data_IF_399599982758
#
_entry.id   IF_399599982758
#
_cell.length_a   1.000
_cell.length_b   1.000
_cell.length_c   1.000
_cell.angle_alpha   90.00
_cell.angle_beta   90.00
_cell.angle_gamma   90.00
#
_symmetry.space_group_name_H-M   'P 1'
#
loop_
_entity.id
_entity.type
_entity.pdbx_description
1 polymer ?
#
# COMPACT_ATOMS: atom_id res chain seq x y z
N UNK A 1 -7.13 -21.03 -13.33
CA UNK A 1 -8.22 -22.21 -13.51
C UNK A 1 -8.54 -22.40 -11.96
N UNK A 2 -9.70 -22.22 -11.81
CA UNK A 2 -10.51 -22.70 -10.36
C UNK A 2 -10.78 -24.03 -10.34
N UNK A 3 -10.62 -24.62 -9.35
CA UNK A 3 -10.74 -26.16 -8.83
C UNK A 3 -12.44 -25.97 -8.55
N UNK A 4 -13.15 -27.00 -9.28
CA UNK A 4 -14.35 -27.14 -9.17
C UNK A 4 -14.67 -27.44 -7.30
N UNK A 5 -15.61 -26.42 -7.36
CA UNK A 5 -16.55 -26.80 -5.84
C UNK A 5 -15.55 -25.90 -4.79
N UNK A 6 -14.75 -24.77 -5.05
CA UNK A 6 -14.24 -23.57 -4.51
C UNK A 6 -14.88 -22.49 -4.68
N UNK A 7 -15.47 -21.77 -3.79
CA UNK A 7 -16.21 -20.46 -3.79
C UNK A 7 -14.54 -19.88 -4.07
N UNK A 8 -14.59 -19.25 -4.57
CA UNK A 8 -13.39 -17.56 -4.43
C UNK A 8 -13.49 -17.23 -2.84
N UNK A 9 -13.26 -16.92 -2.26
CA UNK A 9 -12.98 -16.52 -0.56
C UNK A 9 -12.98 -14.86 -1.06
N UNK A 10 -13.75 -14.44 -0.88
CA UNK A 10 -13.81 -12.54 -1.16
C UNK A 10 -12.54 -12.70 -0.67
N UNK A 11 -10.98 -12.17 -1.12
CA UNK A 11 -9.65 -11.42 -1.26
C UNK A 11 -9.74 -10.11 -0.23
N UNK A 12 -8.94 -10.24 0.82
CA UNK A 12 -9.14 -8.98 1.67
C UNK A 12 -8.21 -8.15 0.62
N UNK A 13 -8.76 -7.00 0.54
CA UNK A 13 -7.96 -5.74 -0.32
C UNK A 13 -7.95 -4.84 0.67
N UNK A 14 -6.42 -4.28 0.54
CA UNK A 14 -5.98 -3.17 1.62
C UNK A 14 -5.93 -1.92 0.80
N UNK A 15 -6.11 -1.46 1.93
CA UNK A 15 -5.63 0.11 1.26
C UNK A 15 -4.13 0.82 1.11
N UNK A 16 -4.19 1.29 0.24
CA UNK A 16 -2.54 1.51 0.14
C UNK A 16 -2.40 2.72 0.69
N UNK A 17 -3.17 3.81 1.33
CA UNK A 17 -3.26 5.03 1.90
C UNK A 17 -3.02 5.05 3.05
N UNK A 18 -3.12 3.74 3.48
CA UNK A 18 -3.02 3.47 5.35
C UNK A 18 -4.00 3.31 5.86
N UNK A 19 -4.15 2.45 7.34
CA UNK A 19 -5.25 2.33 7.99
C UNK A 19 -6.39 3.18 9.29
N UNK A 20 -5.67 4.51 8.89
CA UNK A 20 -5.87 5.81 9.87
C UNK A 20 -6.12 6.77 9.34
N UNK A 21 -7.12 6.97 7.73
CA UNK A 21 -7.97 7.60 7.53
C UNK A 21 -9.33 7.92 7.08
N UNK A 22 -10.24 8.81 7.16
CA UNK A 22 -11.84 9.06 7.10
C UNK A 22 -12.09 9.12 5.27
N UNK A 23 -11.01 9.46 4.75
CA UNK A 23 -11.15 9.63 3.72
C UNK A 23 -11.92 8.34 2.44
N UNK A 24 -11.91 8.22 1.43
CA UNK A 24 -12.05 6.95 0.36
C UNK A 24 -10.81 6.22 0.77
N UNK A 25 -10.58 5.09 0.58
CA UNK A 25 -9.68 4.14 0.46
C UNK A 25 -9.59 4.08 -0.83
N UNK A 26 -8.09 3.19 -1.74
CA UNK A 26 -7.76 3.24 -2.61
C UNK A 26 -6.71 2.11 -2.71
N UNK A 27 -6.81 1.27 -3.90
CA UNK A 27 -6.02 0.27 -4.12
C UNK A 27 -6.12 0.69 -6.21
N UNK A 28 -4.84 0.57 -6.77
CA UNK A 28 -4.54 0.39 -7.83
C UNK A 28 -4.57 -0.97 -8.55
N UNK A 29 -5.51 -1.16 -9.61
CA UNK A 29 -5.69 -2.10 -10.19
C UNK A 29 -4.54 -2.47 -11.28
N UNK A 30 -4.59 -1.70 -12.00
CA UNK A 30 -3.62 -1.61 -13.40
C UNK A 30 -2.96 -0.03 -13.43
N UNK A 31 -1.74 -0.37 -13.70
CA UNK A 31 -0.89 1.42 -14.85
C UNK A 31 -1.47 0.83 -15.96
N UNK A 32 -1.72 2.23 -16.50
CA UNK A 32 -2.44 2.66 -17.90
C UNK A 32 -1.21 3.10 -18.66
N UNK A 33 0.04 2.96 -17.91
CA UNK A 33 1.29 3.47 -18.65
C UNK A 33 1.38 5.05 -19.39
N UNK A 34 2.39 5.04 -20.20
CA UNK A 34 2.66 6.32 -21.27
C UNK A 34 2.99 7.72 -20.42
N UNK A 35 3.03 8.65 -20.99
CA UNK A 35 3.56 10.11 -20.56
C UNK A 35 2.73 11.13 -21.21
N UNK A 36 2.07 12.11 -19.53
CA UNK A 36 2.11 11.92 -18.17
C UNK A 36 1.46 10.52 -18.27
N UNK A 37 1.85 9.48 -17.95
CA UNK A 37 0.91 7.93 -17.11
C UNK A 37 0.11 8.16 -16.40
N UNK A 38 -0.97 7.15 -16.22
CA UNK A 38 -2.14 7.20 -15.04
C UNK A 38 -2.18 5.85 -14.78
N UNK A 39 -2.94 5.67 -13.43
CA UNK A 39 -3.42 4.04 -13.38
C UNK A 39 -4.73 4.39 -12.86
N UNK A 40 -5.31 3.37 -13.12
CA UNK A 40 -6.87 3.04 -12.69
C UNK A 40 -6.66 2.70 -11.25
N UNK A 41 -7.40 3.10 -10.46
CA UNK A 41 -7.40 2.99 -9.39
C UNK A 41 -8.97 2.45 -8.84
N UNK A 42 -9.11 2.01 -7.93
CA UNK A 42 -10.65 1.05 -6.96
C UNK A 42 -10.38 2.44 -5.91
N UNK A 43 -11.72 2.47 -5.73
CA UNK A 43 -11.75 3.83 -4.31
C UNK A 43 -13.53 3.62 -3.77
N UNK A 44 -13.14 3.59 -2.55
CA UNK A 44 -14.40 3.47 -1.88
C UNK A 44 -14.61 3.50 -0.79
N UNK A 45 -15.64 3.99 0.30
CA UNK A 45 -15.47 4.43 1.66
C UNK A 45 -16.82 3.20 2.54
N UNK A 46 -16.41 3.30 3.66
CA UNK A 46 -17.04 1.91 4.09
C UNK A 46 -17.63 0.92 3.39
N UNK A 47 -19.02 0.35 3.58
CA UNK A 47 -19.82 -0.61 2.88
C UNK A 47 -20.51 -0.13 1.14
N UNK A 48 -19.99 1.02 1.00
CA UNK A 48 -20.54 1.55 -0.24
C UNK A 48 -20.00 1.06 -1.47
N UNK A 49 -20.47 1.49 -2.78
CA UNK A 49 -20.35 1.30 -4.08
C UNK A 49 -18.58 1.29 -4.20
N UNK A 50 -17.92 0.33 -4.84
CA UNK A 50 -16.43 0.53 -5.28
C UNK A 50 -16.36 1.43 -6.32
N UNK A 51 -15.83 2.16 -7.16
CA UNK A 51 -15.62 3.11 -8.10
C UNK A 51 -14.26 2.42 -8.85
N UNK A 52 -14.12 2.97 -10.06
CA UNK A 52 -12.91 2.48 -10.78
C UNK A 52 -12.31 4.22 -11.21
N UNK A 53 -11.37 4.62 -11.51
CA UNK A 53 -11.48 5.80 -11.42
C UNK A 53 -9.87 6.20 -12.23
N UNK A 54 -9.77 6.49 -13.55
CA UNK A 54 -8.28 6.32 -13.74
C UNK A 54 -7.88 8.06 -13.23
N UNK A 55 -6.58 7.79 -12.20
CA UNK A 55 -6.05 8.73 -11.95
C UNK A 55 -4.20 9.21 -12.37
N UNK A 56 -4.10 10.32 -12.36
CA UNK A 56 -2.68 10.62 -12.88
C UNK A 56 -1.87 10.19 -11.59
N UNK A 57 -0.41 9.85 -11.86
CA UNK A 57 0.78 9.51 -10.78
C UNK A 57 0.76 10.66 -9.77
N UNK A 58 1.11 10.38 -8.71
CA UNK A 58 1.89 11.46 -8.16
C UNK A 58 3.23 11.98 -8.37
N UNK A 59 3.55 13.29 -8.47
CA UNK A 59 5.00 13.32 -9.04
C UNK A 59 5.66 13.97 -8.21
N UNK A 60 6.12 13.59 -6.95
CA UNK A 60 6.42 13.64 -5.89
C UNK A 60 7.58 12.26 -6.01
N UNK A 61 8.96 13.07 -5.50
CA UNK A 61 10.01 11.82 -5.13
C UNK A 61 10.82 12.40 -4.27
N UNK A 62 11.12 10.99 -3.58
CA UNK A 62 12.17 10.69 -2.14
C UNK A 62 13.24 11.72 -2.64
N UNK A 63 14.08 11.27 -0.84
CA UNK A 63 15.48 12.15 -1.18
C UNK A 63 16.42 11.09 -2.35
N UNK A 64 15.95 9.56 -2.57
CA UNK A 64 16.86 9.35 -3.31
C UNK A 64 16.04 8.55 -4.79
N UNK A 65 15.42 9.99 -4.82
CA UNK A 65 14.65 9.96 -6.14
C UNK A 65 13.82 9.02 -6.67
N UNK A 66 13.19 8.05 -6.02
CA UNK A 66 12.32 7.29 -5.87
C UNK A 66 11.15 7.76 -5.85
N UNK A 67 9.94 7.34 -7.03
CA UNK A 67 8.44 8.13 -7.33
C UNK A 67 7.59 7.41 -6.11
N UNK A 68 6.92 8.57 -5.74
CA UNK A 68 5.81 8.04 -5.14
C UNK A 68 4.50 7.35 -6.14
N UNK A 69 3.82 5.91 -5.16
CA UNK A 69 3.60 4.91 -5.57
C UNK A 69 1.79 5.40 -5.80
N UNK A 70 1.33 6.43 -5.70
CA UNK A 70 0.14 6.99 -5.39
C UNK A 70 0.09 7.89 -6.26
N UNK A 71 -1.64 8.04 -6.65
CA UNK A 71 -2.26 9.09 -7.72
C UNK A 71 -2.26 10.38 -6.89
N UNK A 72 -1.82 11.78 -7.88
CA UNK A 72 -2.05 12.42 -7.61
C UNK A 72 -3.03 13.19 -6.45
N UNK A 73 -2.85 14.18 -5.74
CA UNK A 73 -3.48 14.85 -4.82
C UNK A 73 -4.40 13.37 -3.82
N UNK A 74 -3.39 13.00 -3.62
CA UNK A 74 -3.85 11.64 -2.48
C UNK A 74 -3.85 12.13 -0.89
N UNK A 75 -4.70 12.37 0.00
CA UNK A 75 -4.82 12.49 1.17
C UNK A 75 -3.54 11.87 2.21
N UNK A 76 -3.77 10.94 2.18
CA UNK A 76 -1.91 10.61 2.95
C UNK A 76 -0.74 10.73 2.74
N UNK A 77 0.19 10.76 3.72
CA UNK A 77 1.38 10.53 3.17
C UNK A 77 2.32 9.79 2.23
N UNK A 78 2.83 10.43 1.40
CA UNK A 78 3.39 10.02 0.17
C UNK A 78 3.76 8.15 0.76
N UNK A 79 4.07 7.48 -0.54
CA UNK A 79 4.21 5.75 -0.47
C UNK A 79 4.88 5.23 0.77
N UNK A 80 6.14 6.03 0.52
CA UNK A 80 7.47 5.57 1.61
C UNK A 80 7.20 6.48 2.66
N UNK A 81 5.85 6.98 3.22
CA UNK A 81 5.20 7.20 4.79
C UNK A 81 4.15 6.67 4.89
N UNK A 82 3.90 5.60 4.07
CA UNK A 82 2.30 5.30 4.70
C UNK A 82 3.42 3.38 5.13
N UNK A 83 2.70 3.30 6.23
CA UNK A 83 2.50 1.80 7.09
C UNK A 83 1.94 0.70 6.31
N UNK A 84 2.30 -0.36 5.95
CA UNK A 84 1.39 -1.70 6.21
C UNK A 84 1.68 -2.43 7.63
N UNK A 85 1.36 -2.53 8.12
CA UNK A 85 1.19 -3.22 9.73
C UNK A 85 1.02 -4.89 9.47
N UNK A 86 1.06 -5.58 8.45
CA UNK A 86 1.13 -6.43 8.10
C UNK A 86 2.45 -6.87 8.12
N UNK A 87 3.63 -5.99 7.12
CA UNK A 87 4.89 -5.94 6.55
C UNK A 87 5.75 -5.57 7.54
N UNK A 88 4.98 -4.49 8.63
CA UNK A 88 5.99 -4.32 10.06
C UNK A 88 5.78 -5.44 10.85
N UNK A 89 4.72 -6.21 11.13
CA UNK A 89 4.11 -7.38 12.09
C UNK A 89 5.63 -8.49 11.11
N UNK A 90 5.95 -8.53 9.99
CA UNK A 90 6.41 -9.53 9.20
C UNK A 90 7.92 -9.21 9.97
N UNK A 91 8.11 -7.77 9.41
CA UNK A 91 9.34 -7.50 9.28
C UNK A 91 9.90 -7.24 11.67
N UNK A 92 9.17 -7.11 12.32
CA UNK A 92 9.15 -7.16 13.71
C UNK A 92 9.68 -8.72 13.94
N UNK A 93 8.81 -9.43 13.50
CA UNK A 93 8.82 -11.24 13.38
C UNK A 93 10.33 -12.04 13.58
N UNK A 94 10.90 -11.01 12.12
CA UNK A 94 11.78 -11.74 11.42
C UNK A 94 13.28 -10.87 12.03
N UNK A 95 12.92 -10.09 12.54
CA UNK A 95 14.33 -8.89 13.34
C UNK A 95 14.39 -9.51 14.37
N UNK A 96 13.50 -10.43 15.32
CA UNK A 96 13.62 -10.88 16.50
C UNK A 96 14.36 -12.37 16.22
N UNK A 97 13.98 -13.25 14.80
CA UNK A 97 14.26 -14.51 14.79
C UNK A 97 15.84 -14.50 14.23
N UNK A 98 15.92 -13.24 13.17
CA UNK A 98 17.04 -13.26 12.62
C UNK A 98 18.14 -11.93 12.70
N UNK A 99 18.53 -11.38 13.99
CA UNK A 99 19.26 -10.17 14.62
C UNK A 99 20.14 -9.79 13.74
N UNK A 100 21.26 -10.58 13.43
CA UNK A 100 22.12 -10.47 12.27
C UNK A 100 22.02 -9.64 11.29
N UNK A 101 20.25 -9.78 10.97
CA UNK A 101 20.05 -9.29 9.11
C UNK A 101 19.24 -7.71 9.42
N UNK A 102 19.17 -7.57 10.77
CA UNK A 102 18.63 -6.40 11.33
C UNK A 102 18.90 -5.56 12.21
N UNK A 103 20.28 -5.25 12.06
CA UNK A 103 20.91 -4.50 13.22
C UNK A 103 20.29 -3.27 13.63
N UNK A 104 19.67 -2.83 12.78
CA UNK A 104 19.03 -1.52 13.34
C UNK A 104 17.68 -1.66 14.63
N UNK A 105 17.41 -3.04 14.50
CA UNK A 105 16.18 -3.29 15.29
C UNK A 105 16.75 -3.47 16.52
N UNK A 106 18.27 -3.63 16.83
CA UNK A 106 18.69 -4.53 17.94
C UNK A 106 18.54 -3.27 19.21
N UNK A 107 18.26 -1.85 18.94
CA UNK A 107 18.51 -0.54 19.59
C UNK A 107 17.10 -0.50 20.87
N UNK A 108 16.21 -1.50 20.67
CA UNK A 108 14.87 -0.71 20.93
C UNK A 108 14.32 -1.67 21.66
N UNK A 109 15.37 -2.67 22.33
CA UNK A 109 14.95 -3.69 23.72
C UNK A 109 15.96 -3.33 25.21
N UNK A 110 16.22 -2.36 25.02
CA UNK A 110 17.02 -1.30 25.83
C UNK A 110 16.98 -0.67 27.18
N UNK A 111 15.34 -0.82 27.17
CA UNK A 111 14.54 0.20 28.41
C UNK A 111 13.94 -0.39 29.71
#
# INVERSE_FOLDING_TARGET
MSVPGHRPEAGYILCELGEDHDDQHATMLWDEGGRPGSAVWVRWKGAGHARLTPLPWCSARDPLNEACELFAAHPSAHSWGVTDPTDEAITHSLAHQHPHLFPEYRDEDGR
#
